data_IF_127862086831
#
_entry.id   IF_127862086831
#
_cell.length_a   1.000
_cell.length_b   1.000
_cell.length_c   1.000
_cell.angle_alpha   90.00
_cell.angle_beta   90.00
_cell.angle_gamma   90.00
#
_symmetry.space_group_name_H-M   'P 1'
#
loop_
_entity.id
_entity.type
_entity.pdbx_description
1 polymer ?
#
# COMPACT_ATOMS: atom_id res chain seq x y z
N UNK A 1 8.02 9.43 -10.89
CA UNK A 1 8.86 7.93 -10.65
C UNK A 1 7.24 7.12 -10.72
N UNK A 2 7.33 6.12 -10.63
CA UNK A 2 6.11 5.04 -11.66
C UNK A 2 5.05 4.23 -10.51
N UNK A 3 4.12 4.91 -9.79
CA UNK A 3 3.20 4.37 -9.26
C UNK A 3 1.76 4.17 -9.72
N UNK A 4 1.62 3.18 -9.68
CA UNK A 4 -0.31 2.39 -10.33
C UNK A 4 -1.05 3.24 -9.92
N UNK A 5 -0.99 4.02 -8.62
CA UNK A 5 -1.72 4.55 -7.96
C UNK A 5 -1.82 6.27 -7.84
N UNK A 6 -0.70 6.60 -8.90
CA UNK A 6 -0.51 7.92 -8.66
C UNK A 6 -0.06 8.90 -7.58
N UNK A 7 0.41 8.13 -6.95
CA UNK A 7 0.93 9.10 -5.44
C UNK A 7 1.78 9.91 -5.82
N UNK A 8 2.72 9.89 -6.41
CA UNK A 8 4.02 10.83 -6.66
C UNK A 8 3.73 11.70 -8.33
N UNK A 9 3.98 12.77 -7.77
CA UNK A 9 4.03 13.56 -9.21
C UNK A 9 5.61 14.31 -9.62
N UNK A 10 6.02 14.97 -10.73
CA UNK A 10 7.46 15.06 -10.87
C UNK A 10 6.97 16.87 -10.37
N UNK A 11 7.91 17.18 -9.55
CA UNK A 11 8.53 18.72 -10.11
C UNK A 11 9.65 18.64 -10.14
N UNK A 12 9.93 20.72 -10.78
CA UNK A 12 11.04 21.15 -10.54
C UNK A 12 12.53 20.78 -9.79
N UNK A 13 11.98 20.14 -8.54
CA UNK A 13 13.13 19.87 -7.44
C UNK A 13 13.02 18.35 -6.97
N UNK A 14 12.02 17.66 -8.10
CA UNK A 14 11.99 16.40 -7.67
C UNK A 14 10.75 15.47 -7.54
N UNK A 15 10.92 14.26 -7.34
CA UNK A 15 9.28 13.37 -7.00
C UNK A 15 9.04 13.82 -5.81
N UNK A 16 7.41 14.45 -5.82
CA UNK A 16 6.23 14.59 -4.36
C UNK A 16 5.68 13.78 -4.15
N UNK A 17 5.32 13.40 -2.83
CA UNK A 17 4.25 12.57 -2.66
C UNK A 17 2.92 13.80 -2.43
N UNK A 18 2.27 13.42 -3.45
CA UNK A 18 0.84 13.70 -3.47
C UNK A 18 -0.17 13.18 -3.27
N UNK A 19 -0.50 12.31 -3.81
CA UNK A 19 -2.05 11.11 -3.32
C UNK A 19 -1.47 9.92 -2.40
N UNK A 20 -0.90 10.49 -0.74
CA UNK A 20 -0.36 9.36 0.10
C UNK A 20 -1.60 8.66 0.89
N UNK A 21 -2.79 9.02 0.55
CA UNK A 21 -3.75 7.66 1.17
C UNK A 21 -4.61 7.11 -0.33
N UNK A 22 -3.32 7.12 -1.60
CA UNK A 22 -3.93 6.09 -2.41
C UNK A 22 -2.97 5.17 -2.51
N UNK A 23 -1.57 5.39 -1.70
CA UNK A 23 -0.70 3.94 -1.61
C UNK A 23 -1.46 2.95 -1.22
N UNK A 24 -1.13 1.76 -1.78
CA UNK A 24 -1.31 0.53 -1.03
C UNK A 24 -0.76 0.10 -0.46
N UNK A 25 -1.19 -0.61 0.71
CA UNK A 25 -0.05 -1.59 1.57
C UNK A 25 0.48 -2.70 1.16
N UNK A 26 1.52 -2.74 1.47
CA UNK A 26 2.38 -4.13 0.80
C UNK A 26 2.86 -4.21 -0.36
N UNK A 27 2.43 -2.81 -1.70
CA UNK A 27 2.95 -2.53 -2.74
C UNK A 27 4.51 -1.69 -2.26
N UNK A 28 5.55 -2.86 -3.35
CA UNK A 28 6.82 -2.06 -3.19
C UNK A 28 7.29 -2.04 -4.45
N UNK A 29 6.46 -1.91 -5.51
CA UNK A 29 7.12 -1.63 -6.98
C UNK A 29 7.97 -0.08 -7.44
N UNK A 30 7.47 1.06 -5.96
CA UNK A 30 7.92 2.18 -7.08
C UNK A 30 9.36 2.08 -5.87
N UNK A 31 9.79 1.30 -5.11
CA UNK A 31 10.87 1.31 -4.65
C UNK A 31 12.01 0.61 -5.04
N UNK A 32 11.31 -0.99 -5.61
CA UNK A 32 12.10 -1.53 -6.81
C UNK A 32 12.65 -0.68 -8.10
N UNK A 33 11.70 0.21 -8.41
CA UNK A 33 11.88 0.93 -9.57
C UNK A 33 13.27 2.28 -9.50
N UNK A 34 12.84 2.44 -8.20
CA UNK A 34 13.71 3.64 -7.79
C UNK A 34 15.27 3.52 -7.52
N UNK A 35 15.98 4.11 -8.88
CA UNK A 35 17.26 3.19 -8.95
C UNK A 35 18.33 3.90 -7.82
N UNK A 36 17.92 5.48 -7.41
CA UNK A 36 18.45 6.19 -6.49
C UNK A 36 18.05 5.51 -5.18
N UNK A 37 17.50 4.30 -4.83
CA UNK A 37 17.05 3.59 -3.63
C UNK A 37 16.40 4.60 -2.69
N UNK A 38 15.60 5.89 -3.13
CA UNK A 38 15.57 7.05 -2.28
C UNK A 38 13.72 6.71 -1.33
N UNK A 39 13.40 5.55 -1.28
CA UNK A 39 12.20 5.13 -1.28
C UNK A 39 12.05 3.83 -0.27
N UNK A 40 11.54 4.01 0.87
CA UNK A 40 11.82 2.74 2.06
C UNK A 40 10.26 2.16 2.32
N UNK A 41 10.00 1.11 3.09
CA UNK A 41 8.73 0.71 2.83
C UNK A 41 8.91 -0.28 4.58
N UNK A 42 8.11 -0.23 5.15
CA UNK A 42 8.23 -1.45 6.21
C UNK A 42 8.95 -2.90 5.65
N UNK A 43 9.09 -3.81 6.91
CA UNK A 43 9.65 -4.82 6.00
C UNK A 43 8.50 -5.33 6.38
N UNK A 44 7.91 -6.60 5.15
CA UNK A 44 6.75 -7.03 5.20
C UNK A 44 6.43 -7.99 5.99
N UNK A 45 7.10 -8.37 7.21
CA UNK A 45 7.10 -9.50 8.32
C UNK A 45 5.96 -8.02 9.56
N UNK A 46 6.53 -7.10 9.24
CA UNK A 46 6.34 -6.06 9.97
C UNK A 46 4.97 -5.64 9.72
N UNK A 47 4.62 -5.56 8.49
CA UNK A 47 2.81 -5.29 8.28
C UNK A 47 2.16 -6.38 8.51
N UNK A 48 2.64 -7.77 7.89
CA UNK A 48 1.94 -9.22 8.47
C UNK A 48 1.58 -8.91 9.62
N UNK A 49 2.90 -8.56 10.68
CA UNK A 49 2.42 -9.06 12.33
C UNK A 49 0.76 -7.73 12.63
N UNK A 50 1.10 -6.90 11.82
CA UNK A 50 0.19 -6.16 12.01
C UNK A 50 -1.48 -6.41 11.60
N UNK A 51 -1.25 -6.73 10.37
CA UNK A 51 -2.65 -7.68 10.30
C UNK A 51 -2.90 -8.73 11.10
N UNK A 52 -2.02 -9.73 11.50
CA UNK A 52 -2.48 -10.26 13.29
C UNK A 52 -3.32 -10.37 13.90
N UNK A 53 -2.26 -9.13 14.59
CA UNK A 53 -2.44 -8.21 16.03
C UNK A 53 -4.10 -8.06 15.56
N UNK A 54 -4.24 -6.67 14.71
CA UNK A 54 -5.50 -6.19 14.71
C UNK A 54 -6.60 -6.92 13.67
N UNK A 55 -6.70 -8.27 13.53
CA UNK A 55 -7.10 -9.50 13.11
C UNK A 55 -7.93 -8.41 11.78
N UNK A 56 -7.21 -8.13 10.78
CA UNK A 56 -7.68 -7.30 9.61
C UNK A 56 -8.33 -8.50 8.69
N UNK A 57 -7.94 -9.02 8.53
CA UNK A 57 -8.66 -10.12 7.80
C UNK A 57 -10.03 -10.46 8.12
N UNK A 58 -10.32 -11.12 9.34
CA UNK A 58 -11.38 -11.36 10.05
C UNK A 58 -12.82 -10.09 9.59
N UNK A 59 -12.46 -9.12 10.39
CA UNK A 59 -12.83 -7.84 9.25
C UNK A 59 -13.29 -7.41 8.36
N UNK A 60 -12.37 -7.64 7.14
CA UNK A 60 -12.31 -7.53 5.93
C UNK A 60 -13.47 -8.98 5.60
N UNK A 61 -13.08 -9.88 5.31
CA UNK A 61 -13.93 -11.21 5.66
C UNK A 61 -15.62 -10.91 6.15
N UNK A 62 -15.88 -9.85 7.46
CA UNK A 62 -17.40 -9.90 7.60
C UNK A 62 -17.45 -8.90 7.05
N UNK A 63 -17.01 -7.81 6.62
CA UNK A 63 -17.24 -6.68 5.74
C UNK A 63 -17.96 -6.99 4.42
N UNK A 64 -17.10 -8.00 3.06
CA UNK A 64 -17.33 -8.57 2.31
C UNK A 64 -18.92 -9.59 2.19
N UNK A 65 -19.16 -9.98 3.49
CA UNK A 65 -20.31 -10.93 3.63
C UNK A 65 -21.24 -10.21 3.88
N UNK A 66 -21.48 -8.92 4.80
CA UNK A 66 -22.32 -7.92 4.88
C UNK A 66 -22.64 -6.99 3.43
N UNK A 67 -21.64 -6.98 2.79
CA UNK A 67 -21.73 -6.76 1.43
C UNK A 67 -22.84 -7.34 0.17
N UNK A 68 -22.65 -8.67 0.59
CA UNK A 68 -22.80 -9.98 -0.09
C UNK A 68 -21.80 -10.31 -1.00
N UNK A 69 -20.76 -9.78 -1.02
CA UNK A 69 -19.65 -10.44 -1.68
C UNK A 69 -18.71 -11.50 -1.80
N UNK A 70 -18.95 -12.07 -0.84
CA UNK A 70 -18.56 -13.72 0.21
C UNK A 70 -19.98 -14.27 0.43
N UNK A 71 -20.03 -15.17 -0.26
CA UNK A 71 -20.72 -15.91 -0.16
C UNK A 71 -20.65 -17.57 -0.44
N UNK A 72 -20.18 -18.27 0.65
CA UNK A 72 -19.91 -19.58 0.66
C UNK A 72 -19.84 -19.81 2.39
#
# INVERSE_FOLDING_TARGET
MNCGKSVFEWTKDGPRVVQPYQCVVGCNTCANLCRGNAIRFPEIDEVREIYRREKIWEKVKEALKAEGKLNY
#
